data_IF_166120009463
#
_entry.id   IF_166120009463
#
_cell.length_a   1.000
_cell.length_b   1.000
_cell.length_c   1.000
_cell.angle_alpha   90.00
_cell.angle_beta   90.00
_cell.angle_gamma   90.00
#
_symmetry.space_group_name_H-M   'P 1'
#
loop_
_entity.id
_entity.type
_entity.pdbx_description
1 polymer ?
#
# COMPACT_ATOMS: atom_id res chain seq x y z
N UNK A 1 -15.15 -9.47 18.70
CA UNK A 1 -14.12 -9.62 17.88
C UNK A 1 -12.79 -10.10 18.38
N UNK A 2 -12.83 -10.43 19.30
CA UNK A 2 -11.67 -11.18 19.88
C UNK A 2 -11.36 -12.60 20.18
N UNK A 3 -12.20 -13.12 19.98
CA UNK A 3 -12.70 -14.14 20.40
C UNK A 3 -12.50 -15.30 18.89
N UNK A 4 -12.32 -14.13 17.64
CA UNK A 4 -12.31 -15.14 16.39
C UNK A 4 -10.67 -14.97 16.32
N UNK A 5 -10.08 -14.02 16.45
CA UNK A 5 -8.42 -13.48 16.41
C UNK A 5 -7.46 -14.75 17.96
N UNK A 6 -8.20 -15.43 18.69
CA UNK A 6 -7.66 -16.42 19.77
C UNK A 6 -8.37 -17.68 19.45
N UNK A 7 -9.11 -17.89 18.40
CA UNK A 7 -9.17 -19.19 18.24
C UNK A 7 -8.15 -19.63 16.61
N UNK A 8 -8.44 -18.70 15.53
CA UNK A 8 -7.07 -18.37 14.78
C UNK A 8 -5.99 -18.76 15.18
N UNK A 9 -5.25 -17.48 16.41
CA UNK A 9 -4.05 -17.92 16.64
C UNK A 9 -3.80 -19.28 17.32
N UNK A 10 -4.36 -20.10 18.19
CA UNK A 10 -4.71 -21.19 18.74
C UNK A 10 -4.51 -22.69 18.07
N UNK A 11 -5.31 -22.29 16.40
CA UNK A 11 -5.25 -23.11 15.81
C UNK A 11 -3.78 -23.40 14.57
N UNK A 12 -3.32 -21.94 14.21
CA UNK A 12 -1.70 -22.03 14.10
C UNK A 12 -0.73 -22.24 14.64
N UNK A 13 -1.15 -22.00 16.30
CA UNK A 13 -0.05 -22.72 17.13
C UNK A 13 -0.20 -24.40 17.67
N UNK A 14 -1.17 -24.95 17.43
CA UNK A 14 -1.11 -26.38 17.57
C UNK A 14 -1.11 -26.84 16.05
N UNK A 15 -0.75 -26.45 15.01
CA UNK A 15 -0.43 -27.05 14.32
C UNK A 15 -1.87 -27.47 13.47
N UNK A 16 -3.18 -26.79 13.67
CA UNK A 16 -4.30 -27.24 12.87
C UNK A 16 -4.79 -29.08 12.95
N UNK A 17 -4.42 -29.35 14.72
CA UNK A 17 -4.75 -31.09 14.63
C UNK A 17 -6.40 -31.48 14.83
N UNK A 18 -6.83 -32.14 13.77
CA UNK A 18 -8.74 -32.14 14.23
C UNK A 18 -8.99 -32.09 15.00
N UNK A 19 -7.98 -32.64 16.84
CA UNK A 19 -8.91 -32.98 17.48
C UNK A 19 -9.40 -31.60 18.33
N UNK A 20 -8.70 -30.15 17.83
CA UNK A 20 -9.10 -28.60 18.38
C UNK A 20 -10.76 -28.36 17.40
N UNK A 21 -10.36 -29.09 16.11
CA UNK A 21 -11.91 -28.65 15.11
C UNK A 21 -13.38 -29.40 15.69
N UNK A 22 -12.99 -30.54 15.92
CA UNK A 22 -14.08 -31.82 16.40
C UNK A 22 -14.32 -31.27 17.81
N UNK A 23 -13.93 -30.69 19.10
CA UNK A 23 -13.65 -30.60 20.32
C UNK A 23 -15.10 -29.18 20.26
N UNK A 24 -14.82 -28.42 18.88
CA UNK A 24 -15.38 -26.94 19.07
C UNK A 24 -16.53 -27.29 18.08
N UNK A 25 -16.57 -28.45 17.33
CA UNK A 25 -17.92 -28.47 16.05
C UNK A 25 -17.70 -27.78 15.24
N UNK A 26 -16.36 -27.48 14.77
CA UNK A 26 -16.24 -27.13 13.28
C UNK A 26 -15.54 -28.08 12.46
N UNK A 27 -15.72 -29.42 12.67
CA UNK A 27 -14.55 -30.42 12.19
C UNK A 27 -14.85 -30.71 10.68
N UNK A 28 -16.39 -29.51 9.94
CA UNK A 28 -16.08 -29.65 8.23
C UNK A 28 -15.63 -28.30 7.92
N UNK A 29 -14.93 -27.24 8.69
CA UNK A 29 -15.07 -26.20 8.09
C UNK A 29 -13.55 -25.62 7.57
N UNK A 30 -12.81 -26.91 7.83
CA UNK A 30 -11.31 -26.38 7.86
C UNK A 30 -10.84 -27.88 7.09
N UNK A 31 -11.12 -28.77 6.79
CA UNK A 31 -11.04 -30.02 6.27
C UNK A 31 -10.11 -29.64 4.84
N UNK A 32 -8.59 -30.33 5.05
CA UNK A 32 -7.74 -30.04 3.84
C UNK A 32 -8.19 -30.79 2.68
N UNK A 33 -9.00 -31.84 2.79
CA UNK A 33 -9.43 -32.65 1.50
C UNK A 33 -10.24 -31.85 0.72
N UNK A 34 -11.30 -30.63 1.67
CA UNK A 34 -11.62 -29.77 0.97
C UNK A 34 -11.53 -29.04 0.12
N UNK A 35 -10.69 -28.09 0.31
CA UNK A 35 -9.49 -27.28 -0.10
C UNK A 35 -8.83 -28.10 -0.94
N UNK A 36 -8.70 -28.89 -1.75
CA UNK A 36 -7.58 -29.92 -2.59
C UNK A 36 -9.25 -30.26 -3.83
N UNK A 37 -10.06 -30.82 -3.29
CA UNK A 37 -11.34 -30.84 -4.54
C UNK A 37 -11.91 -29.76 -5.27
N UNK A 38 -11.48 -28.42 -3.97
CA UNK A 38 -12.43 -27.43 -4.74
C UNK A 38 -10.95 -27.03 -5.83
N UNK A 39 -9.80 -27.25 -5.47
CA UNK A 39 -8.34 -26.57 -6.33
C UNK A 39 -8.14 -27.67 -7.85
N UNK A 40 -8.68 -28.78 -8.02
CA UNK A 40 -9.24 -29.65 -9.34
C UNK A 40 -10.56 -29.49 -9.93
N UNK A 41 -11.49 -28.60 -9.59
CA UNK A 41 -12.76 -28.73 -10.20
C UNK A 41 -12.66 -27.33 -10.78
N UNK A 42 -11.81 -26.44 -11.04
CA UNK A 42 -11.88 -25.23 -11.61
C UNK A 42 -11.32 -25.35 -13.13
N UNK A 43 -11.77 -25.80 -14.39
CA UNK A 43 -11.27 -25.35 -15.50
C UNK A 43 -11.23 -23.63 -15.86
N UNK A 44 -11.57 -22.95 -15.34
CA UNK A 44 -11.34 -21.75 -15.17
C UNK A 44 -10.18 -21.08 -14.20
N UNK A 45 -9.36 -20.67 -14.85
CA UNK A 45 -8.41 -20.07 -14.11
C UNK A 45 -8.76 -18.70 -13.22
N UNK A 46 -8.68 -18.78 -12.11
CA UNK A 46 -8.77 -17.93 -10.91
C UNK A 46 -7.39 -18.71 -10.41
N UNK A 47 -5.97 -19.16 -10.39
CA UNK A 47 -4.72 -19.07 -9.33
C UNK A 47 -4.71 -18.57 -8.40
N UNK A 48 -4.80 -18.03 -7.10
CA UNK A 48 -5.23 -17.35 -5.87
C UNK A 48 -3.64 -16.46 -6.28
N UNK A 49 -3.35 -15.70 -7.08
CA UNK A 49 -2.15 -14.71 -7.09
C UNK A 49 -1.96 -14.12 -5.67
N UNK A 50 -0.97 -14.44 -4.98
CA UNK A 50 -0.92 -13.81 -3.48
C UNK A 50 -0.71 -12.43 -3.63
N UNK A 51 -1.50 -11.53 -3.14
CA UNK A 51 -1.93 -10.19 -3.36
C UNK A 51 -0.15 -9.67 -2.66
N UNK A 52 0.28 -8.91 -3.77
CA UNK A 52 1.82 -8.71 -3.91
C UNK A 52 2.04 -7.70 -2.21
N UNK A 53 2.32 -7.71 -0.98
CA UNK A 53 1.76 -6.99 0.40
C UNK A 53 3.30 -6.54 -0.22
N UNK A 54 3.39 -4.55 -0.24
CA UNK A 54 4.47 -4.62 -0.38
C UNK A 54 5.35 -4.21 0.46
N UNK A 55 6.76 -4.84 0.55
CA UNK A 55 7.74 -4.96 1.62
C UNK A 55 8.11 -3.57 2.69
N UNK A 56 8.09 -4.23 3.85
CA UNK A 56 8.60 -2.87 4.70
C UNK A 56 9.84 -2.51 3.83
N UNK A 57 10.96 -3.13 3.03
CA UNK A 57 12.11 -2.65 2.31
C UNK A 57 11.53 -1.75 1.25
N UNK A 58 10.45 -1.90 0.52
CA UNK A 58 10.35 -1.40 -0.30
C UNK A 58 9.12 0.49 -0.22
N UNK A 59 8.80 -0.30 1.06
CA UNK A 59 8.14 1.24 1.70
C UNK A 59 9.38 2.32 2.28
N UNK A 60 10.19 1.55 2.77
CA UNK A 60 11.33 2.10 3.39
C UNK A 60 12.22 3.16 2.10
N UNK A 61 12.06 2.20 0.99
CA UNK A 61 13.02 2.66 -0.11
C UNK A 61 12.30 3.69 -0.52
N UNK A 62 10.91 3.75 -1.15
CA UNK A 62 10.23 4.66 -1.45
C UNK A 62 10.27 5.77 -0.38
N UNK A 63 10.24 5.73 0.79
CA UNK A 63 10.40 7.05 1.66
C UNK A 63 11.61 8.00 1.67
N UNK A 64 12.35 6.92 0.97
CA UNK A 64 13.66 7.57 1.08
C UNK A 64 14.36 8.52 -0.39
N UNK A 65 13.77 7.66 -1.58
CA UNK A 65 13.77 8.24 -2.84
C UNK A 65 12.67 9.62 -2.74
N UNK A 66 11.80 9.53 -2.17
CA UNK A 66 10.72 11.01 -1.76
C UNK A 66 11.60 11.90 -1.14
N UNK A 67 12.74 11.47 -0.39
CA UNK A 67 13.00 12.52 0.74
C UNK A 67 14.16 13.37 -0.38
N UNK A 68 15.12 12.38 -0.50
CA UNK A 68 15.69 13.16 -2.03
C UNK A 68 15.40 13.77 -2.78
N UNK A 69 14.45 13.28 -3.54
CA UNK A 69 13.66 14.25 -4.74
C UNK A 69 12.89 15.54 -4.06
N UNK A 70 12.55 15.47 -2.91
CA UNK A 70 12.29 16.95 -2.73
C UNK A 70 13.36 17.65 -2.38
N UNK A 71 14.65 17.03 -1.71
CA UNK A 71 15.86 18.02 -1.46
C UNK A 71 16.40 18.57 -2.71
N UNK A 72 16.33 17.88 -3.38
CA UNK A 72 17.01 18.36 -4.82
C UNK A 72 16.07 19.18 -6.01
N UNK A 73 14.41 19.40 -5.67
CA UNK A 73 13.80 20.22 -6.26
C UNK A 73 13.87 21.29 -5.07
N UNK A 74 13.88 21.42 -4.13
CA UNK A 74 14.15 22.35 -3.06
C UNK A 74 15.47 23.12 -3.52
N UNK A 75 16.53 22.60 -4.10
CA UNK A 75 17.72 23.12 -4.43
C UNK A 75 17.33 23.80 -5.87
N UNK A 76 16.28 23.41 -6.46
CA UNK A 76 16.21 24.33 -8.28
C UNK A 76 14.94 25.36 -7.40
N UNK A 77 13.78 24.61 -7.04
CA UNK A 77 12.70 25.78 -6.45
C UNK A 77 12.04 25.65 -5.61
N UNK A 78 12.12 26.25 -4.22
CA UNK A 78 11.65 26.02 -3.01
C UNK A 78 10.17 26.31 -2.62
N UNK A 79 9.56 26.80 -3.46
CA UNK A 79 8.01 26.78 -3.97
C UNK A 79 7.41 25.51 -4.70
N UNK A 80 8.33 24.87 -5.47
CA UNK A 80 8.17 23.56 -6.01
C UNK A 80 8.51 22.54 -4.53
N UNK A 81 9.30 22.54 -3.84
CA UNK A 81 9.47 21.92 -2.82
C UNK A 81 8.17 21.95 -2.03
N UNK A 82 7.71 22.85 -1.69
CA UNK A 82 6.50 23.00 -0.95
C UNK A 82 4.93 22.20 -1.31
N UNK A 83 5.32 22.36 -2.84
CA UNK A 83 3.77 21.75 -3.68
C UNK A 83 4.62 20.09 -3.51
N UNK A 84 5.65 19.73 -3.96
CA UNK A 84 6.06 18.27 -3.60
C UNK A 84 5.77 17.55 -2.39
N UNK A 85 6.12 18.40 -1.03
CA UNK A 85 6.33 17.72 -0.08
C UNK A 85 4.50 17.67 0.59
N UNK A 86 3.67 18.49 0.21
CA UNK A 86 2.77 18.53 0.64
C UNK A 86 1.59 17.64 -0.56
N UNK A 87 2.05 17.00 -1.88
CA UNK A 87 1.45 16.11 -2.76
C UNK A 87 2.19 15.04 -1.79
N UNK A 88 3.47 14.62 -1.40
CA UNK A 88 3.53 13.31 -0.67
C UNK A 88 3.01 13.07 0.44
N UNK A 89 2.63 13.61 1.23
CA UNK A 89 1.33 13.62 2.02
C UNK A 89 0.19 13.42 1.53
N UNK A 90 -0.13 12.63 0.36
CA UNK A 90 -1.75 12.85 -0.05
C UNK A 90 -2.83 13.90 0.03
N UNK A 91 -2.06 15.32 -0.53
CA UNK A 91 -2.66 15.92 -0.06
C UNK A 91 -3.91 16.58 -1.49
N UNK A 92 -4.94 16.70 -1.04
CA UNK A 92 -5.76 17.01 -2.45
C UNK A 92 -5.02 18.58 -3.03
N UNK A 93 -4.96 18.56 -4.81
CA UNK A 93 -4.62 20.06 -5.31
C UNK A 93 -5.15 20.93 -4.43
N UNK A 94 -6.56 21.63 -4.93
CA UNK A 94 -7.46 22.34 -4.37
C UNK A 94 -6.66 22.28 -2.92
N UNK A 95 -6.48 21.84 -1.57
CA UNK A 95 -6.40 22.60 -0.36
C UNK A 95 -4.55 22.50 -0.38
N UNK A 96 -3.64 21.95 -1.59
CA UNK A 96 -2.59 22.73 -1.44
C UNK A 96 -2.43 24.05 -2.32
N UNK A 97 -3.25 24.71 -2.83
CA UNK A 97 -3.83 25.95 -3.52
C UNK A 97 -4.32 26.80 -1.99
N UNK A 98 -5.09 25.89 -1.50
CA UNK A 98 -5.43 27.07 -0.32
C UNK A 98 -4.27 27.71 0.85
N UNK A 99 -3.58 26.07 1.13
CA UNK A 99 -2.62 26.12 2.29
C UNK A 99 -1.15 26.99 1.75
N UNK A 100 -1.11 27.42 0.52
CA UNK A 100 0.25 28.49 -0.08
C UNK A 100 -0.43 29.69 -0.53
N UNK A 101 -1.56 29.42 -0.51
CA UNK A 101 -2.37 30.99 -0.74
C UNK A 101 -1.92 31.10 -2.19
N UNK A 102 -2.11 30.25 -3.12
CA UNK A 102 -1.70 30.42 -4.48
C UNK A 102 -3.43 29.97 -5.36
N UNK A 103 -3.44 31.18 -6.34
CA UNK A 103 -4.63 31.18 -6.99
C UNK A 103 -4.45 30.45 -7.81
N UNK A 104 -6.09 29.86 -8.75
CA UNK A 104 -6.40 28.64 -8.67
C UNK A 104 -5.77 28.80 -10.42
N UNK A 105 -5.61 29.60 -11.16
CA UNK A 105 -4.94 29.38 -12.54
C UNK A 105 -3.53 28.72 -12.05
N UNK A 106 -2.68 30.21 -11.61
CA UNK A 106 -1.17 29.64 -11.83
C UNK A 106 -0.86 28.46 -10.66
N UNK A 107 -1.68 28.45 -9.94
CA UNK A 107 -1.56 27.30 -8.55
C UNK A 107 -1.48 25.75 -9.44
N UNK A 108 -2.59 25.39 -10.14
CA UNK A 108 -2.13 24.17 -10.80
C UNK A 108 -1.20 23.80 -11.79
N UNK A 109 -0.49 25.38 -12.49
CA UNK A 109 -0.13 25.01 -13.52
C UNK A 109 1.69 25.01 -12.47
N UNK A 110 1.47 25.36 -11.07
CA UNK A 110 2.74 25.39 -10.30
C UNK A 110 2.75 23.96 -10.22
N UNK A 111 1.35 23.12 -10.03
CA UNK A 111 1.41 22.12 -9.46
C UNK A 111 1.86 21.11 -10.29
N UNK A 112 1.50 21.64 -11.73
CA UNK A 112 2.36 20.40 -12.74
C UNK A 112 3.27 20.64 -13.30
N UNK A 113 4.11 22.01 -13.05
CA UNK A 113 5.43 22.27 -13.18
C UNK A 113 6.34 21.54 -12.23
N UNK A 114 5.76 21.85 -11.18
CA UNK A 114 6.85 20.84 -9.68
C UNK A 114 6.97 19.27 -9.71
N UNK A 115 5.69 18.79 -10.37
CA UNK A 115 5.66 17.09 -10.55
C UNK A 115 6.31 17.14 -12.07
N UNK A 116 6.12 17.75 -12.63
CA UNK A 116 7.14 17.65 -14.63
C UNK A 116 8.55 17.81 -13.75
N UNK A 117 8.84 18.65 -13.07
CA UNK A 117 10.60 19.04 -12.30
C UNK A 117 10.57 17.85 -11.50
N UNK A 118 10.08 17.25 -10.68
CA UNK A 118 10.47 15.83 -9.61
C UNK A 118 10.57 14.77 -10.64
N UNK A 119 9.68 14.68 -11.92
CA UNK A 119 9.57 13.59 -12.77
C UNK A 119 10.59 13.37 -13.55
N UNK A 120 11.28 14.71 -13.77
CA UNK A 120 13.23 14.69 -14.74
C UNK A 120 14.35 14.92 -13.59
N UNK A 121 13.57 14.64 -12.50
CA UNK A 121 14.97 14.13 -11.35
C UNK A 121 14.95 13.17 -10.93
N UNK A 122 13.77 12.18 -10.59
CA UNK A 122 13.49 11.31 -10.26
C UNK A 122 14.55 10.30 -11.81
N UNK A 123 14.19 11.10 -12.89
CA UNK A 123 14.69 9.64 -14.16
C UNK A 123 16.18 10.51 -14.57
N UNK A 124 16.64 11.24 -13.80
CA UNK A 124 18.05 11.78 -14.10
C UNK A 124 19.16 10.92 -13.50
N UNK A 125 19.73 10.29 -14.01
CA UNK A 125 21.06 9.01 -13.74
C UNK A 125 20.79 8.35 -12.39
#
# INVERSE_FOLDING_TARGET
MKFFNTQVRTYIATGGTDDFLKENGHEYDLSYDKFTDDAESDEDSSGFEPAQTESLEDTVLLGIIIKDLIKEVSEINPKYRKIITLLSKNRKKGDILKELRLGKSQGYEDIKAAQKLAYQLYHKD
#
